data_IF_572284296955
#
_entry.id   IF_572284296955
#
_cell.length_a   1.000
_cell.length_b   1.000
_cell.length_c   1.000
_cell.angle_alpha   90.00
_cell.angle_beta   90.00
_cell.angle_gamma   90.00
#
_symmetry.space_group_name_H-M   'P 1'
#
loop_
_entity.id
_entity.type
_entity.pdbx_description
1 polymer ?
#
# COMPACT_ATOMS: atom_id res chain seq x y z
N UNK A 1 -9.86 -11.11 11.48
CA UNK A 1 -9.05 -12.19 10.55
C UNK A 1 -8.27 -12.32 9.42
N UNK A 2 -6.55 -12.41 9.45
CA UNK A 2 -5.90 -12.16 8.66
C UNK A 2 -6.00 -13.43 8.29
N UNK A 3 -5.59 -13.40 6.75
CA UNK A 3 -5.35 -14.82 5.81
C UNK A 3 -4.52 -15.53 6.16
N UNK A 4 -3.01 -14.99 6.55
CA UNK A 4 -2.35 -15.67 7.23
C UNK A 4 -2.37 -16.80 8.80
N UNK A 5 -3.41 -16.42 9.58
CA UNK A 5 -4.18 -16.93 10.58
C UNK A 5 -4.92 -18.74 10.08
N UNK A 6 -5.30 -18.45 8.98
CA UNK A 6 -6.12 -19.60 8.30
C UNK A 6 -5.48 -20.35 8.09
N UNK A 7 -4.29 -19.74 7.35
CA UNK A 7 -2.84 -20.75 6.20
C UNK A 7 -1.88 -21.61 7.86
N UNK A 8 -1.91 -20.95 8.58
CA UNK A 8 -1.07 -21.31 9.70
C UNK A 8 -1.94 -22.38 10.69
N UNK A 9 -3.18 -22.38 10.51
CA UNK A 9 -4.40 -24.06 11.37
C UNK A 9 -4.75 -24.68 9.60
N UNK A 10 -3.96 -25.02 9.12
CA UNK A 10 -3.97 -25.50 7.71
C UNK A 10 -5.27 -25.64 7.10
N UNK A 11 -6.18 -24.36 7.64
CA UNK A 11 -7.13 -23.73 6.47
C UNK A 11 -7.06 -23.32 5.10
N UNK A 12 -8.03 -23.47 4.73
CA UNK A 12 -8.08 -22.57 3.10
C UNK A 12 -9.55 -22.29 3.09
N UNK A 13 -10.08 -20.85 2.81
CA UNK A 13 -11.56 -20.38 2.46
C UNK A 13 -11.14 -18.83 2.09
N UNK A 14 -12.30 -18.70 1.41
CA UNK A 14 -11.91 -17.00 0.86
C UNK A 14 -12.17 -15.95 1.76
N UNK A 15 -11.31 -15.11 2.12
CA UNK A 15 -11.91 -13.73 3.17
C UNK A 15 -13.49 -13.49 2.84
N UNK A 16 -14.20 -13.10 3.71
CA UNK A 16 -15.20 -12.00 3.23
C UNK A 16 -14.39 -10.55 3.04
N UNK A 17 -14.94 -10.04 1.66
CA UNK A 17 -14.41 -9.10 1.18
C UNK A 17 -12.86 -9.01 0.27
N UNK A 18 -12.52 -10.72 0.37
CA UNK A 18 -11.43 -11.12 -0.51
C UNK A 18 -9.92 -10.56 -0.43
N UNK A 19 -9.12 -10.82 -1.46
CA UNK A 19 -7.38 -9.75 -0.86
C UNK A 19 -7.77 -8.86 -1.73
N UNK A 20 -7.70 -7.38 -2.33
CA UNK A 20 -7.65 -6.65 -2.79
C UNK A 20 -6.58 -6.34 -3.66
N UNK A 21 -6.11 -6.16 -4.79
CA UNK A 21 -5.17 -5.72 -5.50
C UNK A 21 -4.58 -4.35 -5.06
N UNK A 22 -3.13 -4.32 -5.69
CA UNK A 22 -2.61 -2.25 -5.64
C UNK A 22 -2.78 -1.84 -6.75
N UNK A 23 -3.06 -3.13 -7.83
CA UNK A 23 -3.18 -2.04 -9.45
C UNK A 23 -4.38 -1.85 -9.08
N UNK A 24 -4.21 -0.66 -9.89
CA UNK A 24 -5.51 0.66 -9.96
C UNK A 24 -6.15 0.92 -8.51
N UNK A 25 -5.23 1.07 -7.46
CA UNK A 25 -5.50 1.51 -6.14
C UNK A 25 -5.57 2.61 -6.36
N UNK A 26 -5.71 3.46 -4.89
CA UNK A 26 -5.75 5.14 -4.98
C UNK A 26 -4.60 4.92 -3.47
N UNK A 27 -3.68 5.30 -3.79
CA UNK A 27 -1.78 5.37 -2.82
C UNK A 27 -2.39 6.77 -2.24
N UNK A 28 -2.03 6.51 -0.95
CA UNK A 28 -1.90 7.87 -0.11
C UNK A 28 -0.74 7.90 0.75
N UNK A 29 0.37 8.52 0.78
CA UNK A 29 1.48 9.00 1.67
C UNK A 29 1.48 9.66 2.39
N UNK A 30 0.51 9.49 3.84
CA UNK A 30 1.32 11.01 4.57
C UNK A 30 2.89 11.16 5.50
N UNK A 31 3.49 12.30 5.06
CA UNK A 31 5.00 11.83 5.55
C UNK A 31 5.50 11.78 4.24
N UNK A 32 6.44 12.93 3.55
CA UNK A 32 7.15 12.66 2.14
C UNK A 32 8.59 12.92 2.99
N UNK A 33 9.03 12.05 3.63
CA UNK A 33 10.52 12.25 3.95
C UNK A 33 11.21 11.01 3.50
N UNK A 34 12.39 10.61 3.71
CA UNK A 34 13.12 9.62 3.13
C UNK A 34 12.23 8.33 2.79
N UNK A 35 11.44 7.66 4.02
CA UNK A 35 10.71 6.39 3.92
C UNK A 35 9.95 6.76 3.20
N UNK A 36 8.91 7.65 2.98
CA UNK A 36 7.89 7.92 2.23
C UNK A 36 8.09 8.22 0.92
N UNK A 37 9.11 8.84 0.35
CA UNK A 37 9.70 8.72 -0.70
C UNK A 37 10.04 7.63 -1.59
N UNK A 38 11.31 6.70 -0.42
CA UNK A 38 11.18 5.11 -1.10
C UNK A 38 10.15 4.65 -1.40
N UNK A 39 9.13 4.24 0.00
CA UNK A 39 7.47 3.72 -0.16
C UNK A 39 7.21 4.00 -1.63
N UNK A 40 6.81 5.59 -2.12
CA UNK A 40 6.37 6.08 -3.18
C UNK A 40 7.16 5.79 -4.33
N UNK A 41 8.50 5.68 -4.76
CA UNK A 41 9.05 4.99 -5.64
C UNK A 41 8.83 3.70 -5.74
N UNK A 42 9.07 2.93 -4.86
CA UNK A 42 8.69 1.33 -4.85
C UNK A 42 6.75 1.06 -4.88
N UNK A 43 5.98 1.70 -4.70
CA UNK A 43 4.48 1.23 -5.09
C UNK A 43 4.21 1.41 -6.56
N UNK A 44 4.91 2.65 -7.06
CA UNK A 44 4.50 2.97 -8.65
C UNK A 44 4.71 0.73 -9.05
N UNK A 45 5.81 0.11 -9.12
CA UNK A 45 5.29 -0.80 -9.66
C UNK A 45 4.24 -1.56 -10.12
N UNK A 46 3.25 -1.92 -8.67
CA UNK A 46 2.31 -1.77 -9.05
C UNK A 46 1.16 -1.50 -9.84
N UNK A 47 1.37 -0.01 -10.18
CA UNK A 47 0.26 0.36 -10.99
C UNK A 47 -0.67 1.02 -10.59
N UNK A 48 -0.37 1.67 -9.30
CA UNK A 48 -1.94 2.32 -8.95
C UNK A 48 -2.57 3.35 -9.83
N UNK A 49 -3.59 3.52 -9.84
CA UNK A 49 -4.68 4.33 -10.36
C UNK A 49 -3.88 5.93 -9.62
N UNK A 50 -3.67 6.27 -8.95
CA UNK A 50 -3.54 7.51 -8.72
C UNK A 50 -1.91 7.30 -7.31
N UNK A 51 -1.06 8.15 -6.89
CA UNK A 51 -0.01 8.20 -5.84
C UNK A 51 0.15 9.56 -5.33
N UNK A 52 -0.41 9.96 -4.07
CA UNK A 52 -0.25 11.33 -3.73
C UNK A 52 0.68 11.26 -2.47
N UNK A 53 1.15 11.85 -2.80
CA UNK A 53 2.17 12.71 -1.30
C UNK A 53 1.28 13.77 -0.18
N UNK A 54 1.37 13.30 0.65
CA UNK A 54 0.92 14.79 1.33
C UNK A 54 1.98 15.17 2.57
N UNK A 55 2.45 15.97 2.94
CA UNK A 55 3.34 16.50 3.94
C UNK A 55 3.28 17.65 4.43
N UNK A 56 3.46 18.63 5.51
CA UNK A 56 3.65 20.04 6.19
C UNK A 56 4.05 20.85 5.37
N UNK A 57 5.35 20.46 4.94
CA UNK A 57 6.42 21.52 4.51
C UNK A 57 5.77 22.09 2.87
N UNK A 58 4.77 20.67 2.40
CA UNK A 58 4.75 21.24 0.74
C UNK A 58 6.34 20.95 -0.20
N UNK A 59 6.71 21.16 0.67
CA UNK A 59 8.26 20.16 -0.27
C UNK A 59 8.18 18.55 -0.57
N UNK A 60 8.83 18.65 -1.66
CA UNK A 60 8.97 17.26 -2.39
C UNK A 60 10.71 17.10 -1.51
N UNK A 61 10.96 15.62 -1.16
CA UNK A 61 12.50 15.55 -0.58
C UNK A 61 13.13 15.78 -2.37
N UNK A 62 13.83 16.42 -2.23
CA UNK A 62 15.32 16.22 -3.38
C UNK A 62 15.63 15.58 -3.67
#
# INVERSE_FOLDING_TARGET
>A
MEYTEIIREGGWRVLPGGIHSLHGARVTCLGTGDIGTEFARRVRAFHPASLTGVSRSGRANA
#
